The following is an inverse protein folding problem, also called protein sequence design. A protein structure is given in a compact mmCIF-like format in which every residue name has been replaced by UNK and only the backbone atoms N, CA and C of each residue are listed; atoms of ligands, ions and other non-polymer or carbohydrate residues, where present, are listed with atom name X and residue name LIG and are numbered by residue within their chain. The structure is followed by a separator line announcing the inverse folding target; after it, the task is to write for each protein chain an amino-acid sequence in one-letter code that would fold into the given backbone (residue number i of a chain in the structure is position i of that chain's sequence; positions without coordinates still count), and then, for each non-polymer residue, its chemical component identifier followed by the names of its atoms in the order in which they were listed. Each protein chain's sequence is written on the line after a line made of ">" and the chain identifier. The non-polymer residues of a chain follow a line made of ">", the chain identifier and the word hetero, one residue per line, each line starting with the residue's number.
data_IF_830429463138
#
_entry.id   IF_830429463138
#
_cell.length_a   1.000
_cell.length_b   1.000
_cell.length_c   1.000
_cell.angle_alpha   90.00
_cell.angle_beta   90.00
_cell.angle_gamma   90.00
#
_symmetry.space_group_name_H-M   'P 1'
#
loop_
_entity.id
_entity.type
_entity.pdbx_description
1 polymer ?
#
# COMPACT_ATOMS: atom_id res chain seq x y z
N UNK A 1 35.07 20.70 6.13
CA UNK A 1 35.24 21.37 5.08
C UNK A 1 34.19 20.88 3.83
N UNK A 2 34.44 18.97 4.21
CA UNK A 2 33.82 18.67 2.94
C UNK A 2 32.25 18.34 2.98
N UNK A 3 31.60 18.01 4.64
CA UNK A 3 30.60 17.91 4.86
C UNK A 3 29.25 18.99 4.55
N UNK A 4 29.14 20.24 4.22
CA UNK A 4 28.98 21.22 3.91
C UNK A 4 28.11 21.08 1.98
N UNK A 5 29.08 21.04 1.02
CA UNK A 5 29.27 20.62 0.27
C UNK A 5 27.88 19.93 -0.80
N UNK A 6 27.91 18.42 0.20
CA UNK A 6 27.10 17.29 0.19
C UNK A 6 25.11 18.05 0.31
N UNK A 7 24.69 18.45 0.56
CA UNK A 7 23.34 18.77 1.21
C UNK A 7 22.67 19.76 0.49
N UNK A 8 23.60 21.00 -0.18
CA UNK A 8 23.24 21.65 -1.23
C UNK A 8 23.24 21.26 -2.37
N UNK A 9 24.38 20.35 -3.30
CA UNK A 9 24.03 20.09 -4.60
C UNK A 9 22.65 18.81 -4.80
N UNK A 10 22.43 18.56 -3.50
CA UNK A 10 21.36 17.25 -3.76
C UNK A 10 19.73 18.27 -3.89
N UNK A 11 19.84 19.78 -2.77
CA UNK A 11 18.53 20.28 -3.24
C UNK A 11 18.99 21.09 -4.78
N UNK A 12 20.01 21.22 -5.04
CA UNK A 12 19.84 21.98 -6.78
C UNK A 12 19.51 20.77 -7.54
N UNK A 13 19.88 19.18 -7.52
CA UNK A 13 19.21 18.32 -8.44
C UNK A 13 17.87 17.93 -8.40
N UNK A 14 17.35 19.02 -6.95
CA UNK A 14 15.75 18.46 -6.78
C UNK A 14 15.06 19.50 -7.80
N UNK A 15 15.63 20.72 -8.23
CA UNK A 15 14.97 21.49 -8.91
C UNK A 15 14.96 21.39 -10.28
N UNK A 16 15.58 20.60 -10.54
CA UNK A 16 16.60 20.47 -12.08
C UNK A 16 15.64 18.92 -12.67
N UNK A 17 15.00 18.13 -11.50
CA UNK A 17 14.34 16.52 -11.74
C UNK A 17 13.50 16.65 -10.70
N UNK A 18 12.20 16.91 -10.70
CA UNK A 18 11.18 16.51 -9.78
C UNK A 18 11.34 15.24 -9.67
N UNK A 19 11.50 14.09 -10.39
CA UNK A 19 11.29 12.89 -10.13
C UNK A 19 11.92 12.21 -9.50
N UNK A 20 13.39 12.24 -9.51
CA UNK A 20 14.25 11.87 -8.67
C UNK A 20 14.25 12.50 -7.29
N UNK A 21 14.02 13.76 -6.62
CA UNK A 21 14.16 13.78 -5.29
C UNK A 21 12.10 12.72 -4.54
N UNK A 22 11.21 12.27 -5.67
CA UNK A 22 10.32 11.37 -5.48
C UNK A 22 10.63 10.08 -5.05
N UNK A 23 11.90 9.66 -5.47
CA UNK A 23 12.50 8.00 -5.78
C UNK A 23 12.58 7.74 -4.09
N UNK A 24 13.04 8.84 -3.71
CA UNK A 24 13.41 9.20 -1.93
C UNK A 24 12.22 9.42 -1.44
N UNK A 25 11.51 9.72 -1.56
CA UNK A 25 10.85 10.16 -1.17
C UNK A 25 9.29 8.73 -0.94
N UNK A 26 9.37 7.55 -1.62
CA UNK A 26 8.51 6.59 -1.44
C UNK A 26 8.11 6.11 -0.07
N UNK A 27 9.68 6.22 0.47
CA UNK A 27 10.09 4.95 1.73
C UNK A 27 9.47 6.39 3.23
N UNK A 28 9.44 7.26 2.95
CA UNK A 28 9.20 8.40 4.08
C UNK A 28 7.56 8.37 3.80
N UNK A 29 7.52 8.66 5.33
CA UNK A 29 5.66 9.38 5.71
C UNK A 29 6.03 10.82 4.79
N UNK A 30 5.03 11.62 4.47
CA UNK A 30 4.85 13.03 4.13
C UNK A 30 6.04 14.09 5.10
N UNK A 31 5.62 13.88 6.42
CA UNK A 31 6.05 14.02 7.45
C UNK A 31 7.48 15.20 7.21
N UNK A 32 8.43 13.70 6.80
CA UNK A 32 9.59 13.80 6.57
C UNK A 32 10.20 14.41 5.63
N UNK A 33 9.71 14.39 4.24
CA UNK A 33 9.56 14.97 3.58
C UNK A 33 9.33 16.52 3.67
N UNK A 34 8.41 17.12 4.42
CA UNK A 34 8.18 18.69 4.90
C UNK A 34 9.12 18.97 5.18
N UNK A 35 10.14 18.13 6.09
CA UNK A 35 10.90 18.39 7.13
C UNK A 35 12.47 18.55 6.54
N UNK A 36 12.66 17.70 5.40
CA UNK A 36 13.37 17.86 4.58
C UNK A 36 13.54 18.82 3.70
N UNK A 37 12.30 19.23 3.45
CA UNK A 37 12.08 20.31 1.82
C UNK A 37 12.40 21.74 2.87
N UNK A 38 12.12 21.52 4.17
CA UNK A 38 12.46 23.08 5.02
C UNK A 38 13.48 23.71 5.26
N UNK A 39 14.11 22.73 5.79
CA UNK A 39 15.84 22.10 5.88
C UNK A 39 16.79 22.73 4.91
N UNK A 40 16.05 21.83 3.49
CA UNK A 40 16.87 23.02 2.41
C UNK A 40 16.93 24.33 2.01
N UNK A 41 15.52 24.50 2.31
CA UNK A 41 14.99 26.25 1.67
C UNK A 41 15.93 26.81 3.07
N UNK A 42 16.03 26.68 4.50
CA UNK A 42 16.36 27.20 5.46
C UNK A 42 18.03 27.17 5.18
N UNK A 43 18.68 26.28 4.80
CA UNK A 43 20.22 25.91 4.22
C UNK A 43 20.56 27.00 3.06
N UNK A 44 19.42 27.19 1.45
CA UNK A 44 19.57 28.15 0.67
C UNK A 44 19.48 29.45 1.22
N UNK A 45 18.63 30.19 1.84
CA UNK A 45 18.32 31.21 2.48
C UNK A 45 19.54 31.91 3.20
N UNK A 46 20.03 31.30 4.11
CA UNK A 46 21.43 31.12 5.11
C UNK A 46 22.29 32.12 3.95
N UNK A 47 22.51 30.61 2.70
CA UNK A 47 23.65 30.70 1.98
C UNK A 47 23.33 32.29 1.28
N UNK A 48 22.38 32.57 1.12
CA UNK A 48 22.42 33.44 -0.13
C UNK A 48 22.07 34.81 0.00
N UNK A 49 22.17 35.08 1.87
CA UNK A 49 22.74 36.15 2.65
C UNK A 49 23.81 36.51 2.78
N UNK A 50 24.89 35.20 3.40
CA UNK A 50 26.32 35.79 3.11
C UNK A 50 26.77 35.80 1.86
N UNK A 51 26.06 35.59 0.66
CA UNK A 51 27.28 35.78 -0.36
C UNK A 51 27.01 37.44 -0.65
N UNK A 52 25.63 38.15 -0.03
CA UNK A 52 25.35 39.27 -0.35
C UNK A 52 26.43 40.52 0.41
N UNK A 53 27.09 40.33 1.25
CA UNK A 53 28.26 40.92 1.50
C UNK A 53 28.29 41.93 2.25
N UNK A 54 26.57 42.43 2.94
CA UNK A 54 26.59 42.93 3.64
C UNK A 54 25.07 42.67 4.62
N UNK A 55 25.30 41.79 5.61
CA UNK A 55 24.67 41.11 6.23
C UNK A 55 24.31 42.07 7.93
N UNK A 56 23.22 42.18 7.99
CA UNK A 56 23.84 42.56 9.42
C UNK A 56 22.96 41.17 10.40
N UNK A 57 23.19 41.10 11.80
CA UNK A 57 22.82 40.07 12.81
C UNK A 57 20.92 39.80 12.56
N UNK A 58 20.30 41.17 12.69
CA UNK A 58 19.05 41.26 12.04
C UNK A 58 18.51 40.40 11.19
N UNK A 59 19.00 40.14 10.27
CA UNK A 59 18.57 39.12 8.75
C UNK A 59 18.69 37.53 9.34
N UNK A 60 19.95 37.67 10.02
CA UNK A 60 19.68 35.96 10.65
C UNK A 60 18.68 35.58 11.60
N UNK A 61 18.60 36.78 12.55
CA UNK A 61 17.61 37.23 13.55
C UNK A 61 16.28 36.87 13.03
N UNK A 62 15.75 37.54 12.05
CA UNK A 62 14.81 37.29 11.35
C UNK A 62 14.72 35.99 10.42
N UNK A 63 15.40 35.81 9.61
CA UNK A 63 15.17 34.07 9.37
C UNK A 63 15.05 32.76 10.23
N UNK A 64 15.50 32.80 11.13
CA UNK A 64 15.85 31.66 12.55
C UNK A 64 14.34 31.89 12.96
N UNK A 65 13.65 33.17 13.50
CA UNK A 65 12.61 33.01 13.55
C UNK A 65 11.32 33.19 13.12
N UNK A 66 11.53 32.90 11.45
CA UNK A 66 10.68 32.32 10.43
C UNK A 66 10.28 31.04 10.51
N UNK A 67 11.71 30.08 10.56
CA UNK A 67 12.12 29.00 10.67
C UNK A 67 11.70 28.33 12.16
N UNK A 68 11.73 28.87 13.45
CA UNK A 68 11.25 28.38 14.44
C UNK A 68 10.12 28.31 14.54
N UNK A 69 9.28 29.38 13.74
CA UNK A 69 7.36 29.62 14.00
C UNK A 69 6.93 28.55 12.74
N UNK A 70 7.86 28.10 11.55
CA UNK A 70 7.32 27.11 10.64
C UNK A 70 7.44 25.95 11.41
N UNK A 71 8.59 25.51 12.21
CA UNK A 71 8.91 24.18 13.23
C UNK A 71 7.63 24.29 13.93
N UNK A 72 7.40 25.18 15.24
CA UNK A 72 6.03 25.20 15.71
C UNK A 72 4.63 24.90 14.97
N UNK A 73 4.72 25.67 13.99
CA UNK A 73 3.17 25.02 12.96
C UNK A 73 2.94 23.61 12.66
N UNK A 74 4.07 22.93 12.58
CA UNK A 74 4.64 21.71 11.53
C UNK A 74 4.21 20.82 13.40
N UNK A 75 4.88 21.39 14.60
CA UNK A 75 4.63 20.24 15.83
C UNK A 75 3.19 20.45 16.00
N UNK A 76 2.50 21.34 15.74
CA UNK A 76 0.81 21.49 15.72
C UNK A 76 0.04 20.95 14.79
N UNK A 77 0.83 20.81 13.43
CA UNK A 77 0.11 19.60 13.10
C UNK A 77 0.05 18.33 12.89
N UNK A 78 0.98 17.92 14.09
CA UNK A 78 1.12 16.32 14.49
C UNK A 78 -0.22 16.08 15.67
N UNK A 79 -0.73 16.83 16.08
CA UNK A 79 -1.62 16.82 17.28
C UNK A 79 -2.95 17.00 16.62
N UNK A 80 -3.23 17.02 15.40
CA UNK A 80 -4.16 16.96 14.79
C UNK A 80 -4.53 14.94 14.32
N UNK A 81 -5.62 14.29 15.28
CA UNK A 81 -5.95 13.26 15.02
C UNK A 81 -6.38 12.85 13.28
N UNK A 82 -5.89 12.06 12.81
CA UNK A 82 -6.17 11.57 11.48
C UNK A 82 -7.88 11.57 11.11
N UNK A 83 -8.65 12.49 10.91
CA UNK A 83 -10.08 12.59 11.11
C UNK A 83 -10.36 13.22 10.05
N UNK A 84 -9.95 13.87 9.59
CA UNK A 84 -9.88 14.98 8.26
C UNK A 84 -9.59 15.18 6.65
N UNK A 85 -9.06 14.09 6.94
CA UNK A 85 -8.94 13.05 5.83
C UNK A 85 -9.67 12.58 5.07
N UNK A 86 -10.89 11.87 5.90
CA UNK A 86 -12.25 11.42 6.01
C UNK A 86 -13.43 12.54 5.74
N UNK A 87 -13.19 13.61 5.41
CA UNK A 87 -14.32 14.49 4.76
C UNK A 87 -14.23 15.22 3.86
N UNK A 88 -13.39 14.55 2.77
CA UNK A 88 -13.53 15.28 1.45
C UNK A 88 -13.88 14.48 0.43
N UNK A 89 -13.95 13.17 0.58
CA UNK A 89 -14.62 11.82 -0.30
C UNK A 89 -16.17 11.64 0.08
N UNK A 90 -16.70 12.63 1.07
CA UNK A 90 -18.03 12.89 1.36
C UNK A 90 -18.68 13.57 0.96
N UNK A 91 -18.72 14.07 -0.02
CA UNK A 91 -19.54 15.21 -0.88
C UNK A 91 -19.74 14.22 -2.23
N UNK A 92 -20.76 13.20 -1.98
CA UNK A 92 -20.98 12.43 -3.36
C UNK A 92 -21.35 11.25 -3.01
N UNK A 93 -21.95 10.46 -2.01
CA UNK A 93 -23.18 9.58 -2.00
C UNK A 93 -23.48 9.37 -0.68
N UNK A 94 -24.87 9.86 -0.49
CA UNK A 94 -25.88 9.37 0.09
C UNK A 94 -25.87 7.86 0.94
N UNK A 95 -25.07 7.93 1.94
CA UNK A 95 -24.49 6.14 2.44
C UNK A 95 -25.25 6.61 3.74
N UNK A 96 -27.05 5.97 3.97
CA UNK A 96 -27.27 5.72 5.50
C UNK A 96 -26.60 5.17 6.16
N UNK A 97 -27.13 5.72 7.24
CA UNK A 97 -26.11 5.48 8.59
C UNK A 97 -26.64 4.14 9.64
N UNK A 98 -26.03 3.20 9.26
CA UNK A 98 -25.89 1.77 10.14
C UNK A 98 -24.66 1.53 11.12
N UNK A 99 -24.89 1.74 12.21
CA UNK A 99 -23.70 1.60 12.95
C UNK A 99 -23.04 0.47 12.58
N UNK A 100 -21.71 0.39 12.18
CA UNK A 100 -21.24 -0.77 11.55
C UNK A 100 -19.91 -1.19 13.50
N UNK A 101 -20.58 -1.82 14.31
CA UNK A 101 -19.87 -2.01 14.72
C UNK A 101 -18.83 -3.26 14.53
N UNK A 102 -17.15 -3.42 14.89
CA UNK A 102 -16.28 -3.89 14.02
C UNK A 102 -16.63 -5.61 13.99
N UNK A 103 -17.68 -6.09 13.43
CA UNK A 103 -18.13 -7.35 13.60
C UNK A 103 -17.15 -8.02 13.29
N UNK A 104 -16.21 -9.11 13.77
CA UNK A 104 -15.31 -10.23 13.95
C UNK A 104 -15.89 -10.98 12.84
N UNK A 105 -15.44 -11.20 11.84
CA UNK A 105 -15.84 -11.67 10.71
C UNK A 105 -15.53 -13.14 11.05
N UNK A 106 -17.10 -14.55 11.41
CA UNK A 106 -17.20 -15.55 12.07
C UNK A 106 -16.52 -16.53 10.75
N UNK A 107 -15.98 -17.56 10.83
CA UNK A 107 -15.94 -18.40 9.66
C UNK A 107 -17.44 -19.41 9.25
N UNK A 108 -18.20 -19.40 8.45
CA UNK A 108 -19.45 -20.02 8.83
C UNK A 108 -19.19 -21.40 8.03
N UNK A 109 -18.32 -21.97 7.76
CA UNK A 109 -18.40 -23.26 7.58
C UNK A 109 -17.31 -23.86 7.52
N UNK A 110 -16.55 -25.24 8.51
CA UNK A 110 -15.53 -25.88 8.87
C UNK A 110 -15.43 -26.31 7.05
N UNK A 111 -14.28 -26.50 6.69
CA UNK A 111 -13.37 -26.86 5.77
C UNK A 111 -13.36 -28.21 5.75
N UNK A 112 -13.31 -28.86 4.55
CA UNK A 112 -13.30 -30.54 4.26
C UNK A 112 -11.82 -30.74 4.70
N UNK A 113 -11.52 -31.54 6.11
CA UNK A 113 -10.50 -31.96 5.97
C UNK A 113 -9.35 -33.03 5.47
N UNK A 114 -9.88 -33.05 3.98
CA UNK A 114 -9.15 -34.25 3.87
C UNK A 114 -9.98 -33.50 2.05
N UNK A 115 -8.67 -33.68 0.76
CA UNK A 115 -9.08 -34.34 -0.44
C UNK A 115 -9.58 -35.57 -0.66
N UNK A 116 -10.67 -36.06 -1.18
CA UNK A 116 -10.66 -37.19 -1.51
C UNK A 116 -10.62 -37.01 -3.37
N UNK A 117 -9.56 -37.46 -4.13
CA UNK A 117 -9.44 -37.44 -5.07
C UNK A 117 -8.79 -36.09 -5.27
N UNK A 118 -7.56 -36.26 -6.53
CA UNK A 118 -6.98 -35.93 -7.47
C UNK A 118 -6.81 -34.54 -6.99
N UNK A 119 -5.97 -33.42 -7.08
CA UNK A 119 -6.13 -32.13 -6.77
C UNK A 119 -6.30 -31.13 -8.35
N UNK A 120 -6.06 -31.67 -9.04
CA UNK A 120 -6.43 -31.95 -10.44
C UNK A 120 -8.11 -31.60 -11.14
N UNK A 121 -8.11 -32.75 -10.53
CA UNK A 121 -9.71 -33.02 -10.36
C UNK A 121 -10.83 -32.32 -9.89
N UNK A 122 -9.84 -31.81 -8.25
CA UNK A 122 -10.15 -30.91 -7.48
C UNK A 122 -10.63 -29.50 -8.16
N UNK A 123 -9.58 -29.12 -9.03
CA UNK A 123 -9.70 -27.65 -9.38
C UNK A 123 -10.71 -27.98 -10.89
N UNK A 124 -10.82 -28.52 -11.53
CA UNK A 124 -11.80 -28.89 -12.70
C UNK A 124 -12.91 -28.94 -12.32
N UNK A 125 -13.07 -28.77 -11.23
CA UNK A 125 -15.03 -28.03 -11.30
C UNK A 125 -14.92 -26.97 -11.50
N UNK A 126 -14.15 -26.24 -11.18
CA UNK A 126 -14.33 -24.53 -11.99
C UNK A 126 -14.69 -24.82 -12.77
N UNK A 127 -16.12 -24.46 -14.05
CA UNK A 127 -15.44 -24.37 -15.28
C UNK A 127 -14.80 -23.75 -16.31
N UNK A 128 -14.26 -23.81 -16.59
CA UNK A 128 -12.90 -23.09 -17.33
C UNK A 128 -13.53 -22.14 -18.27
N UNK A 129 -14.69 -21.89 -18.60
CA UNK A 129 -15.07 -20.37 -19.21
C UNK A 129 -15.17 -19.08 -17.63
N UNK A 130 -15.30 -19.35 -16.41
CA UNK A 130 -15.11 -18.89 -15.43
C UNK A 130 -14.03 -17.89 -15.25
N UNK A 131 -13.06 -18.98 -15.58
CA UNK A 131 -11.67 -18.54 -15.51
C UNK A 131 -11.33 -17.33 -16.34
N UNK A 132 -12.30 -17.40 -17.31
CA UNK A 132 -11.58 -16.19 -18.53
C UNK A 132 -12.84 -14.99 -18.68
N UNK A 133 -13.59 -14.81 -17.49
CA UNK A 133 -13.80 -13.21 -17.29
C UNK A 133 -13.40 -12.60 -16.57
N UNK A 134 -13.58 -11.60 -17.03
CA UNK A 134 -12.44 -10.25 -16.31
C UNK A 134 -12.40 -10.33 -15.15
N UNK A 135 -13.61 -10.06 -14.18
CA UNK A 135 -13.30 -10.26 -13.01
C UNK A 135 -12.82 -10.93 -12.28
N UNK A 136 -12.32 -12.59 -12.91
CA UNK A 136 -11.43 -13.46 -12.63
C UNK A 136 -10.11 -13.07 -12.50
N UNK A 137 -10.00 -12.80 -14.01
CA UNK A 137 -8.48 -12.22 -14.52
C UNK A 137 -7.93 -11.57 -13.14
N UNK A 138 -8.79 -10.31 -13.11
CA UNK A 138 -8.31 -9.34 -12.00
C UNK A 138 -8.27 -9.89 -10.75
N UNK A 139 -8.96 -11.07 -10.64
CA UNK A 139 -8.43 -11.92 -9.13
C UNK A 139 -7.33 -12.61 -9.05
N UNK A 140 -7.43 -13.20 -10.06
CA UNK A 140 -6.17 -14.19 -10.61
C UNK A 140 -4.51 -12.65 -10.52
N UNK A 141 -4.53 -11.82 -11.18
CA UNK A 141 -3.51 -11.15 -11.18
C UNK A 141 -3.22 -10.34 -9.59
N UNK A 142 -4.41 -10.80 -8.71
CA UNK A 142 -4.36 -10.26 -7.70
C UNK A 142 -3.85 -11.75 -6.15
N UNK A 143 -3.78 -12.26 -7.06
CA UNK A 143 -3.58 -13.45 -6.24
C UNK A 143 -1.67 -13.88 -5.91
N UNK A 144 -1.21 -13.06 -6.68
CA UNK A 144 0.45 -12.69 -6.69
C UNK A 144 0.83 -12.01 -5.53
N UNK A 145 -0.13 -10.55 -4.88
CA UNK A 145 -0.02 -10.39 -3.92
C UNK A 145 -0.24 -11.00 -2.69
N UNK A 146 -0.88 -12.36 -2.37
CA UNK A 146 -1.27 -12.83 -1.06
C UNK A 146 -0.25 -12.96 -0.50
N UNK A 147 -0.07 -12.78 0.58
CA UNK A 147 1.23 -13.71 1.44
C UNK A 147 0.76 -15.08 2.05
N UNK A 148 1.51 -15.87 1.70
CA UNK A 148 1.75 -17.16 1.82
C UNK A 148 2.21 -17.67 3.23
N UNK A 149 1.70 -18.17 4.21
CA UNK A 149 2.36 -18.84 5.56
C UNK A 149 2.66 -20.04 5.76
N UNK A 150 1.13 -20.77 5.11
CA UNK A 150 1.57 -21.99 5.02
C UNK A 150 1.12 -22.64 3.75
N UNK A 151 1.02 -23.83 2.89
CA UNK A 151 0.92 -24.20 2.40
C UNK A 151 1.07 -26.06 2.33
N UNK A 152 -0.06 -27.05 2.81
CA UNK A 152 -0.39 -28.13 3.28
C UNK A 152 -0.68 -29.34 1.23
N UNK A 153 0.64 -29.57 0.65
CA UNK A 153 0.35 -30.17 -0.68
C UNK A 153 -0.56 -31.21 -0.88
N UNK A 154 -0.10 -32.06 0.61
CA UNK A 154 -1.03 -32.98 0.68
C UNK A 154 -2.50 -33.04 0.94
N UNK A 155 -3.13 -32.28 2.01
CA UNK A 155 -4.03 -31.98 2.34
C UNK A 155 -5.22 -31.05 1.26
N UNK A 156 -4.03 -30.57 0.23
CA UNK A 156 -4.96 -29.49 -0.34
C UNK A 156 -5.63 -27.82 0.27
N UNK A 157 -4.25 -27.61 1.07
CA UNK A 157 -5.06 -26.83 2.29
C UNK A 157 -3.76 -25.51 2.37
N UNK A 158 -4.19 -24.13 2.53
CA UNK A 158 -3.23 -23.36 2.74
C UNK A 158 -4.20 -22.24 3.59
N UNK A 159 -3.15 -21.72 4.47
CA UNK A 159 -3.56 -20.62 4.94
C UNK A 159 -2.84 -19.37 4.44
N UNK A 160 -3.71 -18.17 4.66
CA UNK A 160 -3.17 -17.14 3.40
C UNK A 160 -3.66 -15.42 3.70
N UNK A 161 -3.05 -14.47 3.41
CA UNK A 161 -3.61 -13.13 3.56
C UNK A 161 -3.30 -12.49 2.72
N UNK A 162 -4.38 -11.80 2.11
CA UNK A 162 -4.62 -10.65 1.24
C UNK A 162 -4.70 -9.21 1.80
N UNK A 163 -5.03 -9.27 3.23
CA UNK A 163 -5.16 -7.79 3.35
C UNK A 163 -5.01 -7.83 5.32
N UNK A 164 -3.91 -8.83 5.72
CA UNK A 164 -3.42 -8.50 7.10
C UNK A 164 -4.03 -9.86 7.82
N UNK A 165 -5.33 -10.46 7.43
CA UNK A 165 -6.42 -11.22 7.99
C UNK A 165 -6.11 -12.84 7.50
N UNK A 166 -5.66 -13.82 7.90
CA UNK A 166 -5.70 -15.50 7.61
C UNK A 166 -6.32 -16.33 7.02
N UNK A 167 -6.98 -16.48 6.28
CA UNK A 167 -8.04 -17.18 5.93
C UNK A 167 -7.01 -18.29 5.35
N UNK A 168 -8.48 -19.56 5.77
CA UNK A 168 -7.64 -21.08 5.46
C UNK A 168 -8.39 -21.27 3.64
N UNK A 169 -7.26 -21.93 2.61
CA UNK A 169 -8.14 -21.68 1.56
C UNK A 169 -8.05 -23.18 1.05
N UNK A 170 -9.10 -23.47 0.85
CA UNK A 170 -8.81 -24.97 -0.39
C UNK A 170 -8.94 -24.86 -1.74
N UNK A 171 -8.89 -25.47 -2.56
CA UNK A 171 -8.98 -25.60 -3.86
C UNK A 171 -10.35 -25.47 -4.59
N UNK A 172 -11.23 -25.84 -3.08
CA UNK A 172 -13.03 -26.28 -3.28
C UNK A 172 -13.01 -24.92 -2.32
N UNK A 173 -13.14 -24.24 -2.03
CA UNK A 173 -13.74 -23.42 -0.89
C UNK A 173 -12.21 -22.62 -0.22
N UNK A 174 -13.17 -21.37 0.09
CA UNK A 174 -12.15 -20.31 0.84
C UNK A 174 -13.22 -19.99 2.36
N UNK A 175 -12.70 -19.53 3.15
CA UNK A 175 -12.94 -19.13 4.48
C UNK A 175 -13.00 -17.37 4.14
N UNK A 176 -12.26 -16.65 3.38
CA UNK A 176 -12.38 -15.20 2.66
C UNK A 176 -13.79 -14.73 2.44
N UNK A 177 -13.98 -13.23 2.99
CA UNK A 177 -15.55 -13.05 2.58
C UNK A 177 -15.69 -12.92 0.95
N UNK A 178 -14.78 -12.94 0.07
CA UNK A 178 -15.27 -12.86 -1.44
C UNK A 178 -16.25 -14.20 -1.43
N UNK A 179 -15.38 -15.22 -1.35
CA UNK A 179 -15.68 -16.65 -1.44
C UNK A 179 -17.35 -16.82 -1.15
N UNK A 180 -17.43 -16.22 0.42
CA UNK A 180 -18.62 -16.45 1.33
C UNK A 180 -19.89 -15.83 0.62
N UNK A 181 -19.55 -14.91 -0.34
CA UNK A 181 -20.60 -14.09 -1.15
C UNK A 181 -20.45 -14.19 -2.36
N UNK A 182 -20.18 -14.44 -3.16
CA UNK A 182 -20.04 -14.78 -4.91
C UNK A 182 -19.98 -16.47 -4.60
N UNK A 183 -19.90 -17.59 -4.13
CA UNK A 183 -19.38 -19.42 -4.38
C UNK A 183 -18.57 -18.85 -5.60
N UNK A 184 -17.62 -18.44 -5.92
CA UNK A 184 -16.47 -18.54 -6.64
C UNK A 184 -15.24 -18.50 -6.53
N UNK A 185 -14.13 -18.94 -6.96
CA UNK A 185 -12.91 -19.08 -7.22
C UNK A 185 -12.48 -17.54 -6.33
N UNK A 186 -11.44 -17.21 -5.52
CA UNK A 186 -11.09 -16.05 -5.21
C UNK A 186 -10.15 -16.21 -5.19
N UNK A 187 -9.10 -14.65 -5.08
CA UNK A 187 -7.44 -14.72 -5.61
C UNK A 187 -6.67 -15.70 -4.40
N UNK A 188 -7.42 -15.83 -3.31
CA UNK A 188 -6.64 -16.89 -2.37
C UNK A 188 -6.59 -18.48 -3.16
N UNK A 189 -7.64 -18.82 -3.48
CA UNK A 189 -7.75 -19.82 -4.40
C UNK A 189 -6.73 -20.20 -5.65
N UNK A 190 -6.82 -19.25 -6.32
CA UNK A 190 -6.17 -19.10 -7.73
C UNK A 190 -4.57 -19.07 -6.76
N UNK A 191 -4.44 -18.52 -5.45
CA UNK A 191 -3.04 -18.61 -5.45
C UNK A 191 -2.36 -20.09 -4.87
N UNK A 192 -3.49 -20.49 -4.46
CA UNK A 192 -3.27 -22.18 -4.31
C UNK A 192 -3.03 -23.04 -5.01
N UNK A 193 -3.66 -22.64 -5.99
CA UNK A 193 -3.86 -23.82 -7.40
C UNK A 193 -2.56 -23.53 -8.04
N UNK A 194 -1.84 -22.20 -8.38
CA UNK A 194 -0.72 -22.12 -8.02
C UNK A 194 0.59 -22.58 -8.00
N UNK A 195 0.11 -22.82 -6.62
CA UNK A 195 1.58 -23.32 -5.57
C UNK A 195 1.27 -25.06 -5.89
N UNK A 196 0.28 -25.35 -6.47
CA UNK A 196 0.08 -26.68 -6.63
C UNK A 196 0.63 -27.09 -7.71
N UNK A 197 0.62 -25.89 -9.09
CA UNK A 197 1.09 -26.27 -10.27
C UNK A 197 0.11 -26.48 -10.96
N UNK A 198 -1.34 -26.57 -10.89
CA UNK A 198 -2.40 -26.76 -11.43
C UNK A 198 -2.90 -25.61 -12.57
N UNK A 199 -2.38 -24.35 -12.67
CA UNK A 199 -2.49 -23.23 -13.35
C UNK A 199 -1.45 -22.56 -12.91
N UNK A 200 -1.06 -21.82 -14.24
CA UNK A 200 0.03 -20.93 -14.50
C UNK A 200 -0.95 -19.11 -14.44
N UNK A 201 -0.95 -18.67 -13.45
CA UNK A 201 -1.05 -17.34 -13.46
C UNK A 201 -0.60 -16.71 -14.26
N UNK A 202 -1.26 -15.63 -15.18
CA UNK A 202 -0.38 -14.12 -16.15
C UNK A 202 0.14 -13.48 -15.32
N UNK A 203 1.40 -13.31 -15.19
CA UNK A 203 2.73 -12.50 -14.32
C UNK A 203 2.26 -10.82 -14.99
N UNK A 204 2.54 -9.28 -14.33
CA UNK A 204 2.03 -8.60 -14.51
C UNK A 204 3.04 -8.33 -16.14
N UNK A 205 2.05 -7.41 -16.23
CA UNK A 205 3.23 -6.65 -17.95
C UNK A 205 2.85 -5.31 -17.50
N UNK A 206 4.21 -4.67 -17.98
CA UNK A 206 4.08 -3.47 -17.93
C UNK A 206 3.22 -2.73 -18.58
N UNK A 207 2.09 -2.01 -17.85
CA UNK A 207 1.30 -1.14 -17.80
C UNK A 207 0.19 -1.15 -17.19
N UNK A 208 -0.12 -2.44 -17.21
CA UNK A 208 -1.39 -2.91 -15.81
C UNK A 208 -1.29 -2.02 -14.67
N UNK A 209 -2.42 -0.98 -14.46
CA UNK A 209 -2.44 -0.35 -13.37
C UNK A 209 -1.78 -1.43 -12.32
N UNK A 210 -1.33 -1.06 -11.04
CA UNK A 210 -0.83 -1.85 -9.42
C UNK A 210 -2.16 -1.87 -8.73
N UNK A 211 -3.08 -2.66 -8.76
CA UNK A 211 -4.08 -2.99 -8.10
C UNK A 211 -3.71 -3.59 -6.67
N UNK A 212 -2.59 -3.18 -6.20
CA UNK A 212 -2.21 -4.11 -5.08
C UNK A 212 -1.56 -2.81 -3.89
N UNK A 213 -1.77 -1.81 -4.66
CA UNK A 213 -1.85 -0.20 -4.12
C UNK A 213 -3.00 0.14 -3.66
N UNK A 214 -4.68 -0.38 -3.89
CA UNK A 214 -5.93 0.28 -3.47
C UNK A 214 -6.28 -0.63 -2.41
#
# INVERSE_FOLDING_TARGET
>A
MLTFFGCSFLFILGLIKPDFSLWWSQKKTRKVAILFYGAGAFTGLMSGVVLKGETSWIDYALISALYLTWIAQISRLKNKPQEDLAKSNTAGNKQEDTKKTKKSWKPKKELPQTMGADPKATWEKWASNIHDEEAQLTRQKRAWGCYVKKVDRNQGIAQMSGSGTFYTTTLEACTCPDFAKRDLPCKHMYRLAMEMGLIELSQFLDGDSDYTLS
#
